data_IF_589163143193
#
_entry.id   IF_589163143193
#
_cell.length_a   1.000
_cell.length_b   1.000
_cell.length_c   1.000
_cell.angle_alpha   90.00
_cell.angle_beta   90.00
_cell.angle_gamma   90.00
#
_symmetry.space_group_name_H-M   'P 1'
#
loop_
_entity.id
_entity.type
_entity.pdbx_description
1 polymer ?
#
# COMPACT_ATOMS: atom_id res chain seq x y z
N UNK A 1 -8.67 -8.55 -9.78
CA UNK A 1 -8.32 -7.92 -8.38
C UNK A 1 -7.33 -6.84 -9.20
N UNK A 2 -7.13 -5.50 -8.53
CA UNK A 2 -6.41 -4.66 -9.40
C UNK A 2 -5.13 -4.97 -9.16
N UNK A 3 -4.19 -4.55 -10.57
CA UNK A 3 -2.94 -4.68 -10.51
C UNK A 3 -1.71 -4.14 -10.20
N UNK A 4 -2.03 -2.88 -8.88
CA UNK A 4 -1.11 -1.81 -8.68
C UNK A 4 -0.42 -0.86 -9.41
N UNK A 5 -0.99 -1.14 -10.85
CA UNK A 5 -0.98 0.51 -11.70
C UNK A 5 -1.65 1.22 -11.80
N UNK A 6 -1.03 2.81 -11.57
CA UNK A 6 -1.81 3.97 -11.90
C UNK A 6 -2.76 4.00 -12.85
N UNK A 7 -4.18 4.27 -12.27
CA UNK A 7 -5.00 4.52 -13.37
C UNK A 7 -4.74 4.91 -14.90
N UNK A 8 -4.84 4.79 -15.60
CA UNK A 8 -4.45 5.10 -16.86
C UNK A 8 -5.81 5.39 -18.13
N UNK A 9 -6.71 4.46 -17.60
CA UNK A 9 -8.23 4.27 -18.03
C UNK A 9 -8.53 3.33 -17.67
N UNK A 10 -10.76 3.43 -18.09
CA UNK A 10 -11.36 2.52 -17.63
C UNK A 10 -12.17 2.85 -16.05
N UNK A 11 -12.31 1.55 -15.75
CA UNK A 11 -13.27 2.26 -14.17
C UNK A 11 -11.99 1.87 -13.47
N UNK A 12 -11.58 3.05 -12.42
CA UNK A 12 -10.35 2.89 -11.40
C UNK A 12 -10.65 2.24 -10.27
N UNK A 13 -9.56 1.45 -9.53
CA UNK A 13 -10.39 0.42 -8.30
C UNK A 13 -11.26 1.38 -7.08
N UNK A 14 -11.75 0.28 -6.70
CA UNK A 14 -12.69 0.70 -5.51
C UNK A 14 -11.39 0.60 -4.27
N UNK A 15 -11.70 1.34 -3.09
CA UNK A 15 -10.86 1.38 -1.57
C UNK A 15 -10.60 -0.74 -1.48
N UNK A 16 -11.84 -1.07 -1.66
CA UNK A 16 -12.00 -2.57 -1.18
C UNK A 16 -10.90 -3.24 -2.11
N UNK A 17 -10.67 -3.30 -3.64
CA UNK A 17 -9.79 -3.51 -4.53
C UNK A 17 -8.30 -3.59 -4.67
N UNK A 18 -8.16 -2.77 -3.86
CA UNK A 18 -7.11 -2.06 -3.29
C UNK A 18 -6.34 -2.61 -1.89
N UNK A 19 -7.39 -2.55 -0.84
CA UNK A 19 -7.14 -3.20 0.45
C UNK A 19 -7.02 -5.27 0.12
N UNK A 20 -7.52 -5.37 -1.05
CA UNK A 20 -7.18 -6.67 -1.27
C UNK A 20 -5.76 -7.24 -1.79
N UNK A 21 -5.16 -6.08 -2.82
CA UNK A 21 -3.84 -6.18 -3.64
C UNK A 21 -2.99 -5.87 -2.29
N UNK A 22 -2.83 -4.81 -1.60
CA UNK A 22 -2.23 -5.01 0.07
C UNK A 22 -1.95 -6.23 0.35
N UNK A 23 -3.13 -6.92 0.78
CA UNK A 23 -2.77 -7.99 1.51
C UNK A 23 -2.56 -9.22 0.88
N UNK A 24 -2.36 -9.31 -0.78
CA UNK A 24 -1.88 -10.10 -1.44
C UNK A 24 -0.46 -10.13 -1.86
N UNK A 25 -0.24 -8.61 -1.68
CA UNK A 25 1.36 -8.08 -1.80
C UNK A 25 2.37 -8.47 -0.93
N UNK A 26 1.62 -8.81 1.02
CA UNK A 26 2.54 -9.19 1.80
C UNK A 26 3.63 -8.12 1.88
N UNK A 27 3.51 -7.26 2.07
CA UNK A 27 4.32 -6.02 2.12
C UNK A 27 4.70 -6.13 3.78
N UNK A 28 6.58 -6.22 3.98
CA UNK A 28 6.85 -5.39 4.90
C UNK A 28 6.82 -4.35 5.26
N UNK A 29 6.75 -3.71 6.38
CA UNK A 29 7.28 -2.38 7.12
C UNK A 29 8.62 -2.57 7.31
N UNK A 30 8.97 -1.38 7.15
CA UNK A 30 10.44 -1.06 7.78
C UNK A 30 10.99 -1.13 9.16
N UNK A 31 9.68 -0.95 9.89
CA UNK A 31 9.86 -0.73 10.91
C UNK A 31 10.11 -2.40 11.88
N UNK A 32 10.05 -3.80 11.40
CA UNK A 32 10.62 -4.76 11.83
C UNK A 32 12.22 -4.42 12.11
N UNK A 33 12.71 -4.10 10.81
CA UNK A 33 14.36 -3.48 10.96
C UNK A 33 14.92 -2.37 12.10
N UNK A 34 14.12 -1.56 11.87
CA UNK A 34 13.85 -0.10 12.69
C UNK A 34 14.27 -0.47 14.04
N UNK A 35 13.55 -0.83 14.57
CA UNK A 35 12.83 -2.04 15.93
C UNK A 35 13.32 -2.73 16.57
N UNK A 36 14.20 -3.69 15.50
CA UNK A 36 14.58 -5.23 15.79
C UNK A 36 13.92 -5.42 16.15
N UNK A 37 12.58 -5.75 15.44
CA UNK A 37 11.32 -6.81 15.90
C UNK A 37 11.66 -8.10 14.64
N UNK A 38 11.98 -9.65 16.08
CA UNK A 38 11.70 -11.05 15.35
C UNK A 38 10.86 -11.00 14.29
N UNK A 39 11.59 -11.19 12.93
CA UNK A 39 10.60 -11.07 11.63
C UNK A 39 9.52 -10.56 11.29
N UNK A 40 9.08 -10.10 10.02
CA UNK A 40 8.24 -9.44 9.71
C UNK A 40 7.28 -8.74 10.18
N UNK A 41 7.00 -7.67 10.01
CA UNK A 41 5.75 -6.44 10.26
C UNK A 41 5.05 -6.32 9.14
N UNK A 42 4.03 -7.36 8.75
CA UNK A 42 3.24 -7.23 7.27
C UNK A 42 2.08 -5.99 7.27
N UNK A 43 2.00 -5.52 6.05
CA UNK A 43 1.16 -4.00 5.99
C UNK A 43 -0.04 -4.96 5.58
N UNK A 44 -1.24 -4.56 6.61
CA UNK A 44 -2.43 -5.42 6.21
C UNK A 44 -3.27 -4.19 5.71
N UNK A 45 -4.27 -4.80 4.08
CA UNK A 45 -5.40 -3.50 3.56
C UNK A 45 -5.91 -3.39 4.53
N UNK A 46 -6.97 -3.90 5.81
CA UNK A 46 -7.82 -4.03 6.81
C UNK A 46 -7.28 -2.28 7.23
N UNK A 47 -5.92 -1.83 7.01
CA UNK A 47 -5.40 -0.63 7.79
C UNK A 47 -5.47 0.41 6.91
N UNK A 48 -6.52 0.40 5.43
CA UNK A 48 -6.16 0.91 4.57
C UNK A 48 -6.87 2.20 4.96
N UNK A 49 -6.49 3.52 4.32
CA UNK A 49 -7.13 4.70 4.64
C UNK A 49 -6.83 5.70 3.35
N UNK A 50 -8.26 6.70 3.23
CA UNK A 50 -7.66 7.71 2.30
C UNK A 50 -8.30 9.24 3.03
N UNK A 51 -8.07 10.14 1.78
CA UNK A 51 -8.89 11.66 1.91
C UNK A 51 -8.36 12.27 0.74
N UNK A 52 -8.81 13.21 0.43
CA UNK A 52 -8.78 14.37 -0.82
C UNK A 52 -7.87 14.75 -0.71
N UNK A 53 -7.29 14.46 -2.16
CA UNK A 53 -5.64 15.23 -1.99
C UNK A 53 -5.61 15.30 -3.58
N UNK A 54 -4.46 16.27 -3.87
CA UNK A 54 -4.66 16.83 -5.75
C UNK A 54 -3.16 15.87 -5.90
N UNK A 55 -2.10 15.29 -5.24
CA UNK A 55 -1.77 14.00 -5.99
C UNK A 55 -1.82 12.71 -5.57
N UNK A 56 -3.53 12.55 -5.63
CA UNK A 56 -3.72 11.28 -5.61
C UNK A 56 -4.26 10.41 -6.06
N UNK A 57 -4.99 9.87 -6.37
CA UNK A 57 -5.21 8.00 -7.56
C UNK A 57 -7.05 8.52 -7.90
N UNK A 58 -7.25 8.62 -8.84
CA UNK A 58 -8.48 8.34 -8.90
C UNK A 58 -8.99 7.33 -8.20
N UNK A 59 -9.77 7.04 -7.41
CA UNK A 59 -10.62 5.50 -6.48
C UNK A 59 -12.57 5.50 -7.40
N UNK A 60 -12.81 4.84 -7.51
CA UNK A 60 -14.67 4.61 -7.44
C UNK A 60 -14.82 4.95 -6.38
N UNK A 61 -15.78 5.72 -6.52
CA UNK A 61 -16.99 6.10 -5.38
C UNK A 61 -16.26 7.61 -4.55
N UNK A 62 -15.26 8.04 -5.81
CA UNK A 62 -15.29 9.27 -5.49
C UNK A 62 -14.87 10.43 -6.53
N UNK A 63 -15.55 11.75 -6.56
CA UNK A 63 -15.26 12.52 -6.85
C UNK A 63 -14.03 12.95 -7.13
N UNK A 64 -13.08 13.49 -5.94
CA UNK A 64 -11.85 13.89 -5.82
C UNK A 64 -11.05 12.73 -6.03
N UNK A 65 -9.12 12.95 -6.69
CA UNK A 65 -8.39 12.52 -6.42
C UNK A 65 -8.54 11.99 -4.97
N UNK A 66 -7.71 10.96 -4.75
CA UNK A 66 -7.30 10.13 -2.96
C UNK A 66 -6.14 10.09 -2.79
N UNK A 67 -5.19 10.45 -1.91
CA UNK A 67 -4.30 9.93 -1.11
C UNK A 67 -4.27 8.89 -0.46
N UNK A 68 -4.23 7.67 -1.04
CA UNK A 68 -4.51 6.59 -0.49
C UNK A 68 -2.97 6.29 0.39
N UNK A 69 -3.21 5.13 1.53
CA UNK A 69 -2.35 5.00 2.75
C UNK A 69 -2.46 3.83 3.30
N UNK A 70 -1.78 2.82 3.89
CA UNK A 70 -1.79 1.83 4.80
C UNK A 70 -1.21 2.41 6.12
N UNK A 71 -1.80 2.33 7.21
CA UNK A 71 -1.77 2.58 8.48
C UNK A 71 -0.59 1.57 8.99
N UNK A 72 0.63 1.67 9.73
CA UNK A 72 1.23 0.27 10.60
C UNK A 72 0.85 0.45 11.92
N UNK A 73 0.16 -0.53 12.28
CA UNK A 73 -0.06 -0.30 13.83
C UNK A 73 1.00 -0.46 14.56
N UNK A 74 1.88 -1.20 14.36
CA UNK A 74 3.24 -1.62 15.30
C UNK A 74 3.93 0.09 15.49
N UNK A 75 4.06 0.77 13.99
CA UNK A 75 4.85 1.54 14.19
C UNK A 75 4.46 3.32 14.25
N UNK A 76 3.02 3.05 13.93
CA UNK A 76 2.10 4.41 13.42
C UNK A 76 2.64 5.00 12.00
N UNK A 77 3.32 4.51 11.31
CA UNK A 77 3.94 4.56 9.74
C UNK A 77 3.30 4.49 8.75
N UNK A 78 2.24 5.92 7.93
CA UNK A 78 1.71 6.05 7.18
C UNK A 78 2.29 5.39 6.21
N UNK A 79 2.12 4.49 5.49
CA UNK A 79 2.48 3.79 3.94
C UNK A 79 1.76 4.14 2.82
N UNK A 80 2.02 5.42 2.53
CA UNK A 80 1.13 5.85 0.87
C UNK A 80 1.22 4.61 -0.36
N UNK A 81 0.23 4.98 -0.88
CA UNK A 81 -0.12 3.53 -2.25
C UNK A 81 1.09 4.04 -2.81
N UNK A 82 1.35 4.67 -3.24
CA UNK A 82 2.12 4.67 -4.75
C UNK A 82 4.12 4.02 -4.18
N UNK A 83 4.39 4.27 -2.89
CA UNK A 83 5.36 3.48 -2.41
C UNK A 83 5.55 2.19 -1.94
N UNK A 84 4.18 1.36 -1.46
CA UNK A 84 3.35 0.06 -1.52
C UNK A 84 3.98 -0.43 -2.87
N UNK A 85 3.31 0.04 -4.15
CA UNK A 85 3.23 -0.65 -5.43
C UNK A 85 5.06 -0.51 -5.91
N UNK A 86 5.73 0.66 -5.60
CA UNK A 86 7.11 0.36 -6.22
C UNK A 86 7.76 -0.67 -5.26
N UNK A 87 7.75 -0.74 -3.62
CA UNK A 87 7.81 -2.00 -2.76
C UNK A 87 7.20 -3.09 -3.17
N UNK A 88 6.13 -3.40 -3.63
CA UNK A 88 5.84 -4.58 -3.68
C UNK A 88 6.92 -4.89 -5.00
N UNK A 89 7.10 -4.40 -6.01
CA UNK A 89 7.71 -5.02 -6.98
C UNK A 89 8.80 -5.00 -7.05
N UNK A 90 9.76 -4.54 -5.88
CA UNK A 90 10.94 -4.70 -5.53
C UNK A 90 11.43 -5.80 -4.71
N UNK A 91 10.05 -5.51 -3.19
CA UNK A 91 10.26 -7.22 -2.49
C UNK A 91 10.29 -8.36 -3.54
N UNK A 92 9.55 -8.67 -4.49
CA UNK A 92 8.96 -9.73 -4.94
C UNK A 92 10.55 -10.04 -6.11
N UNK A 93 11.01 -8.62 -6.98
CA UNK A 93 12.18 -9.04 -7.30
C UNK A 93 13.63 -9.60 -6.71
N UNK A 94 13.73 -8.55 -5.16
CA UNK A 94 14.44 -9.23 -4.53
C UNK A 94 13.92 -9.15 -2.85
N UNK A 95 13.88 -9.92 -2.55
CA UNK A 95 13.55 -10.21 -1.25
C UNK A 95 14.22 -10.01 0.11
N UNK A 96 16.04 -10.71 -0.57
CA UNK A 96 17.02 -10.18 0.02
C UNK A 96 17.39 -8.99 0.98
N UNK A 97 16.91 -7.81 0.09
CA UNK A 97 17.08 -6.77 0.59
C UNK A 97 15.89 -5.82 1.76
N UNK A 98 15.36 -7.15 2.28
CA UNK A 98 14.57 -6.67 3.27
C UNK A 98 14.33 -7.44 4.76
N UNK A 99 15.88 -8.01 4.22
CA UNK A 99 15.66 -8.43 5.75
C UNK A 99 17.49 -8.42 6.49
#
# INVERSE_FOLDING_TARGET
>A
MWNGERWTGGKPPTMKAISEWVDEQKIPCDCAYRKSIEGDVILEGSNIESYNHSGGWKVAGHSELQWVYVHCTVCGYDWSLHKLVTRAKSYKAHPEMYR
#
